data_IF_833658508377
#
_entry.id   IF_833658508377
#
_cell.length_a   1.000
_cell.length_b   1.000
_cell.length_c   1.000
_cell.angle_alpha   90.00
_cell.angle_beta   90.00
_cell.angle_gamma   90.00
#
_symmetry.space_group_name_H-M   'P 1'
#
loop_
_entity.id
_entity.type
_entity.pdbx_description
1 polymer ?
#
# COMPACT_ATOMS: atom_id res chain seq x y z
N UNK A 1 -64.68 -20.37 -4.57
CA UNK A 1 -64.02 -18.95 -4.49
C UNK A 1 -62.67 -19.12 -3.69
N UNK A 2 -61.52 -19.16 -4.71
CA UNK A 2 -60.31 -19.41 -4.02
C UNK A 2 -58.91 -18.22 -4.67
N UNK A 3 -58.91 -17.24 -3.28
CA UNK A 3 -58.19 -16.31 -4.11
C UNK A 3 -56.63 -16.42 -3.37
N UNK A 4 -55.69 -16.71 -4.23
CA UNK A 4 -54.05 -17.36 -3.90
C UNK A 4 -53.75 -16.16 -4.02
N UNK A 5 -53.18 -15.52 -2.80
CA UNK A 5 -53.09 -13.99 -2.84
C UNK A 5 -50.80 -14.72 -2.43
N UNK A 6 -50.71 -14.37 -4.38
CA UNK A 6 -49.22 -14.31 -4.38
C UNK A 6 -48.69 -13.19 -4.09
N UNK A 7 -48.20 -13.08 -2.90
CA UNK A 7 -46.61 -12.69 -2.73
C UNK A 7 -45.58 -12.25 -2.99
N UNK A 8 -45.57 -11.55 -4.28
CA UNK A 8 -44.11 -11.47 -4.79
C UNK A 8 -43.22 -10.39 -3.84
N UNK A 9 -42.21 -11.51 -3.56
CA UNK A 9 -41.11 -11.17 -2.65
C UNK A 9 -40.29 -10.60 -3.42
N UNK A 10 -40.16 -9.22 -3.80
CA UNK A 10 -39.37 -8.62 -4.22
C UNK A 10 -38.55 -8.30 -3.68
N UNK A 11 -37.17 -9.30 -3.34
CA UNK A 11 -36.52 -9.18 -2.99
C UNK A 11 -35.19 -8.04 -3.53
N UNK A 12 -35.33 -6.54 -3.14
CA UNK A 12 -34.17 -5.69 -3.15
C UNK A 12 -33.31 -5.86 -3.11
N UNK A 13 -32.85 -6.25 -4.66
CA UNK A 13 -30.99 -6.44 -5.22
C UNK A 13 -30.72 -5.27 -4.64
N UNK A 14 -29.83 -4.90 -3.87
CA UNK A 14 -29.09 -3.97 -3.28
C UNK A 14 -27.95 -4.30 -4.25
N UNK A 15 -27.18 -2.79 -4.77
CA UNK A 15 -26.32 -2.90 -5.23
C UNK A 15 -25.23 -3.73 -5.11
N UNK A 16 -24.96 -4.58 -5.29
CA UNK A 16 -23.43 -5.27 -5.16
C UNK A 16 -22.65 -4.84 -5.98
N UNK A 17 -21.77 -4.27 -5.48
CA UNK A 17 -20.25 -4.11 -5.17
C UNK A 17 -19.52 -4.93 -6.65
N UNK A 18 -19.47 -4.10 -7.72
CA UNK A 18 -18.20 -4.70 -8.50
C UNK A 18 -16.82 -4.81 -8.05
N UNK A 19 -16.75 -5.98 -7.72
CA UNK A 19 -15.22 -6.03 -6.60
C UNK A 19 -14.12 -5.34 -8.25
N UNK A 20 -14.29 -6.29 -9.30
CA UNK A 20 -13.37 -6.52 -10.35
C UNK A 20 -13.23 -4.70 -10.54
N UNK A 21 -13.73 -3.90 -11.05
CA UNK A 21 -14.08 -2.30 -11.24
C UNK A 21 -13.49 -1.47 -10.20
N UNK A 22 -13.83 -2.05 -8.62
CA UNK A 22 -13.63 -1.33 -7.80
C UNK A 22 -11.92 -1.77 -7.13
N UNK A 23 -11.56 -2.69 -7.31
CA UNK A 23 -10.42 -2.86 -7.31
C UNK A 23 -9.25 -2.38 -8.42
N UNK A 24 -9.71 -2.47 -10.13
CA UNK A 24 -9.11 -1.73 -11.07
C UNK A 24 -9.29 -0.18 -10.85
N UNK A 25 -9.85 0.49 -10.40
CA UNK A 25 -10.20 2.14 -9.80
C UNK A 25 -9.22 2.41 -8.73
N UNK A 26 -9.25 1.63 -7.66
CA UNK A 26 -8.17 1.72 -6.64
C UNK A 26 -7.04 1.06 -6.40
N UNK A 27 -6.38 0.26 -7.99
CA UNK A 27 -5.01 -0.51 -7.90
C UNK A 27 -4.11 0.39 -7.80
N UNK A 28 -3.85 1.52 -8.14
CA UNK A 28 -2.67 2.45 -8.06
C UNK A 28 -2.59 2.76 -6.55
N UNK A 29 -2.95 3.09 -6.12
CA UNK A 29 -3.31 3.64 -4.18
C UNK A 29 -3.11 2.80 -3.09
N UNK A 30 -4.02 1.77 -3.57
CA UNK A 30 -3.83 0.62 -2.83
C UNK A 30 -2.57 -0.03 -3.02
N UNK A 31 -2.11 -0.29 -4.04
CA UNK A 31 -0.39 -0.51 -4.10
C UNK A 31 0.84 0.32 -3.33
N UNK A 32 0.26 1.27 -3.50
CA UNK A 32 0.89 2.55 -2.75
C UNK A 32 0.85 2.56 -1.28
N UNK A 33 -0.34 1.83 -0.77
CA UNK A 33 -0.28 2.15 0.69
C UNK A 33 0.03 0.72 0.81
N UNK A 34 0.16 -0.24 0.42
CA UNK A 34 0.57 -1.65 0.70
C UNK A 34 2.51 -1.57 1.09
N UNK A 35 2.62 -1.36 -0.73
CA UNK A 35 4.50 -0.67 -0.37
C UNK A 35 4.60 -0.30 0.51
N UNK A 36 4.53 1.32 0.64
CA UNK A 36 4.57 1.97 2.52
C UNK A 36 4.95 0.69 3.70
N UNK A 37 3.85 0.49 3.84
CA UNK A 37 3.76 -0.93 5.07
C UNK A 37 4.87 -2.19 4.58
N UNK A 38 5.04 -2.70 3.85
CA UNK A 38 5.62 -3.87 3.66
C UNK A 38 7.27 -3.60 2.85
N UNK A 39 7.26 -2.63 2.15
CA UNK A 39 8.62 -2.33 1.47
C UNK A 39 9.29 -2.79 0.47
N UNK A 40 8.86 -4.09 0.28
CA UNK A 40 9.41 -4.83 -1.16
C UNK A 40 8.15 -5.03 -2.17
N UNK A 41 8.61 -4.71 -3.29
CA UNK A 41 7.77 -4.63 -4.55
C UNK A 41 7.00 -6.32 -4.42
N UNK A 42 7.53 -7.44 -4.30
CA UNK A 42 7.47 -8.70 -4.55
C UNK A 42 6.36 -8.66 -3.39
N UNK A 43 6.18 -8.29 -2.05
CA UNK A 43 5.58 -8.38 -1.35
C UNK A 43 4.28 -7.78 -0.94
N UNK A 44 4.33 -6.31 -2.77
CA UNK A 44 3.33 -6.23 -2.64
C UNK A 44 2.04 -6.87 -3.53
N UNK A 45 2.46 -7.55 -4.55
CA UNK A 45 1.44 -8.56 -5.52
C UNK A 45 1.14 -9.43 -4.42
N UNK A 46 1.81 -10.21 -3.66
CA UNK A 46 1.24 -11.36 -2.31
C UNK A 46 0.20 -10.35 -1.80
N UNK A 47 0.39 -9.36 -1.11
CA UNK A 47 -0.47 -8.64 -0.40
C UNK A 47 -1.87 -7.94 -0.97
N UNK A 48 -1.45 -7.76 -2.23
CA UNK A 48 -2.65 -7.38 -3.18
C UNK A 48 -3.73 -8.22 -3.52
N UNK A 49 -3.05 -9.51 -3.89
CA UNK A 49 -3.70 -11.00 -4.13
C UNK A 49 -5.08 -11.01 -2.95
N UNK A 50 -4.03 -11.13 -1.79
CA UNK A 50 -4.85 -11.03 -0.31
C UNK A 50 -6.09 -10.46 -0.06
N UNK A 51 -5.67 -9.01 -0.71
CA UNK A 51 -6.62 -8.08 -0.60
C UNK A 51 -7.73 -8.37 -1.51
N UNK A 52 -7.77 -8.68 -2.76
CA UNK A 52 -8.41 -8.56 -4.11
C UNK A 52 -9.34 -10.15 -3.46
N UNK A 53 -8.88 -11.37 -2.86
CA UNK A 53 -8.80 -12.42 -2.24
C UNK A 53 -10.59 -12.21 -1.43
N UNK A 54 -9.78 -11.54 -0.40
CA UNK A 54 -10.92 -10.56 0.68
C UNK A 54 -11.95 -9.64 -0.04
N UNK A 55 -11.69 -8.79 -0.92
CA UNK A 55 -12.98 -8.23 -1.64
C UNK A 55 -14.10 -9.32 -2.01
N UNK A 56 -13.71 -10.18 -3.04
CA UNK A 56 -14.50 -11.33 -3.72
C UNK A 56 -15.03 -12.37 -3.15
N UNK A 57 -14.44 -12.53 -1.34
CA UNK A 57 -14.78 -13.68 -0.62
C UNK A 57 -16.09 -12.57 0.50
N UNK A 58 -16.09 -11.15 0.40
CA UNK A 58 -16.97 -10.48 1.57
C UNK A 58 -18.09 -11.08 1.90
N UNK A 59 -18.88 -11.85 2.97
CA UNK A 59 -19.96 -12.57 3.42
C UNK A 59 -20.95 -11.61 3.30
N UNK A 60 -20.86 -10.12 3.78
CA UNK A 60 -22.01 -8.81 3.65
C UNK A 60 -21.45 -7.53 2.68
N UNK A 61 -22.29 -7.79 1.72
CA UNK A 61 -22.57 -6.98 1.09
C UNK A 61 -22.31 -5.37 1.09
N UNK A 62 -21.31 -4.74 0.72
CA UNK A 62 -21.29 -2.97 1.16
C UNK A 62 -22.59 -2.84 0.16
N UNK A 63 -23.66 -1.62 0.84
CA UNK A 63 -24.74 -0.99 0.58
C UNK A 63 -24.45 0.56 0.00
N UNK A 64 -23.14 0.57 0.51
CA UNK A 64 -22.83 2.42 -0.03
C UNK A 64 -21.34 1.82 -0.81
N UNK A 65 -21.57 2.42 -1.64
CA UNK A 65 -20.08 2.57 -2.87
C UNK A 65 -19.15 3.92 -2.07
N UNK A 66 -19.16 5.14 -1.64
CA UNK A 66 -19.01 5.75 -0.42
C UNK A 66 -18.09 4.90 1.29
N UNK A 67 -18.33 3.79 1.11
CA UNK A 67 -17.30 2.81 1.93
C UNK A 67 -16.47 2.04 1.17
N UNK A 68 -16.39 1.96 0.14
CA UNK A 68 -15.65 0.61 -1.05
C UNK A 68 -14.40 1.18 -0.56
N UNK A 69 -13.97 2.62 -0.70
CA UNK A 69 -12.45 2.96 -0.99
C UNK A 69 -11.72 2.64 0.89
N UNK A 70 -12.44 3.07 1.87
CA UNK A 70 -12.24 2.99 3.52
C UNK A 70 -11.80 1.62 3.84
N UNK A 71 -12.96 0.25 3.30
CA UNK A 71 -12.64 -0.65 3.12
C UNK A 71 -11.95 -1.13 2.69
N UNK A 72 -11.48 -1.20 1.49
CA UNK A 72 -10.18 -1.85 0.57
C UNK A 72 -8.67 -1.05 1.59
N UNK A 73 -9.02 0.40 1.92
CA UNK A 73 -7.91 0.62 2.60
C UNK A 73 -7.83 -0.44 4.09
N UNK A 74 -8.59 -0.26 4.72
CA UNK A 74 -8.92 -1.51 5.94
C UNK A 74 -7.97 -2.43 6.07
N UNK A 75 -8.26 -3.33 4.53
CA UNK A 75 -8.52 -4.29 4.27
C UNK A 75 -6.59 -4.40 3.86
N UNK A 76 -6.03 -3.61 3.14
CA UNK A 76 -4.84 -3.61 2.69
C UNK A 76 -4.24 -3.07 3.67
N UNK A 77 -4.58 -2.83 4.90
CA UNK A 77 -3.39 -1.92 5.84
C UNK A 77 -3.65 -3.30 6.64
N UNK A 78 -5.04 -4.15 7.16
CA UNK A 78 -4.64 -5.46 7.83
C UNK A 78 -3.63 -6.71 7.26
N UNK A 79 -4.19 -6.85 6.26
CA UNK A 79 -3.30 -7.89 5.02
C UNK A 79 -1.41 -7.22 5.21
N UNK A 80 -1.12 -6.39 5.12
CA UNK A 80 0.12 -5.65 5.04
C UNK A 80 0.61 -6.42 6.72
N UNK A 81 -0.05 -6.25 7.73
CA UNK A 81 0.14 -6.87 9.04
C UNK A 81 0.28 -7.83 9.28
N UNK A 82 -1.00 -8.90 9.02
CA UNK A 82 -0.52 -10.04 8.34
C UNK A 82 0.56 -10.88 8.09
N UNK A 83 0.74 -10.30 6.38
CA UNK A 83 2.22 -10.61 5.62
C UNK A 83 3.58 -10.50 6.91
N UNK A 84 3.54 -9.18 7.66
CA UNK A 84 4.96 -8.77 7.79
C UNK A 84 4.58 -9.67 8.97
N UNK A 85 3.92 -10.28 9.58
CA UNK A 85 3.79 -11.11 10.64
C UNK A 85 4.53 -12.80 10.63
N UNK A 86 4.01 -12.50 9.51
CA UNK A 86 4.63 -14.04 8.58
C UNK A 86 5.47 -14.49 8.11
N UNK A 87 6.48 -13.05 7.55
CA UNK A 87 7.69 -12.47 7.03
C UNK A 87 8.40 -12.81 8.29
N UNK A 88 8.11 -11.84 9.67
CA UNK A 88 9.13 -11.90 10.32
C UNK A 88 9.10 -13.14 11.56
N UNK A 89 8.16 -14.05 11.16
CA UNK A 89 8.59 -15.71 11.88
C UNK A 89 9.49 -16.37 10.56
N UNK A 90 8.86 -16.26 9.29
CA UNK A 90 9.39 -17.17 8.30
C UNK A 90 11.35 -16.19 8.78
N UNK A 91 11.35 -15.24 8.37
CA UNK A 91 12.68 -15.02 8.92
C UNK A 91 13.67 -15.20 10.21
N UNK A 92 13.17 -15.78 11.56
CA UNK A 92 13.23 -16.28 12.56
C UNK A 92 13.58 -17.39 12.43
N UNK A 93 12.96 -18.45 11.64
CA UNK A 93 12.91 -19.75 11.08
C UNK A 93 14.38 -19.61 10.66
N UNK A 94 14.33 -19.14 9.29
CA UNK A 94 15.49 -19.12 8.62
C UNK A 94 17.05 -18.82 9.13
N UNK A 95 16.56 -17.83 9.59
CA UNK A 95 18.18 -17.35 10.88
C UNK A 95 19.11 -18.36 11.91
N UNK A 96 17.74 -19.31 11.88
CA UNK A 96 18.16 -20.23 12.97
C UNK A 96 18.81 -21.67 11.72
N UNK A 97 18.06 -21.55 10.43
CA UNK A 97 18.00 -22.47 9.45
C UNK A 97 19.85 -22.15 8.38
N UNK A 98 20.09 -20.98 8.78
CA UNK A 98 21.01 -20.48 7.42
C UNK A 98 22.23 -19.65 7.61
N UNK A 99 22.93 -20.33 8.23
CA UNK A 99 24.32 -19.49 7.79
C UNK A 99 25.02 -19.72 6.35
N UNK A 100 24.43 -20.29 5.63
CA UNK A 100 24.57 -20.34 4.34
C UNK A 100 23.51 -19.75 2.90
N UNK A 101 23.87 -18.82 2.19
CA UNK A 101 23.65 -18.55 0.79
C UNK A 101 22.83 -17.14 0.75
N UNK A 102 23.52 -16.70 -0.23
CA UNK A 102 22.75 -14.87 -0.68
C UNK A 102 22.72 -15.35 -1.85
N UNK A 103 21.74 -14.57 -2.73
CA UNK A 103 21.39 -14.64 -3.95
C UNK A 103 21.52 -13.22 -4.77
N UNK A 104 22.07 -12.92 -5.22
CA UNK A 104 21.83 -11.73 -6.15
C UNK A 104 21.01 -12.25 -7.54
N UNK A 105 20.68 -10.91 -7.64
CA UNK A 105 20.12 -11.43 -9.65
C UNK A 105 19.15 -10.03 -9.61
N UNK A 106 19.66 -9.31 -10.69
CA UNK A 106 19.40 -7.42 -11.32
C UNK A 106 18.66 -8.10 -12.84
N UNK A 107 18.05 -7.93 -13.12
CA UNK A 107 17.21 -8.18 -14.55
C UNK A 107 17.54 -6.86 -15.47
N UNK A 108 18.60 -6.78 -16.05
CA UNK A 108 18.81 -5.11 -17.27
C UNK A 108 18.10 -5.05 -18.08
N UNK A 109 17.72 -4.19 -18.66
CA UNK A 109 16.95 -3.39 -19.77
C UNK A 109 17.88 -2.53 -20.14
N UNK A 110 18.57 -2.01 -21.38
CA UNK A 110 19.28 -1.50 -22.15
C UNK A 110 18.82 -0.15 -21.48
N UNK A 111 19.67 0.67 -21.11
CA UNK A 111 19.36 1.67 -20.96
C UNK A 111 21.31 2.56 -20.89
N UNK A 112 22.12 4.12 -21.32
CA UNK A 112 22.97 4.29 -21.23
C UNK A 112 23.79 3.40 -19.72
N UNK A 113 24.65 2.82 -19.36
CA UNK A 113 25.30 2.19 -18.30
C UNK A 113 25.38 3.50 -17.50
N UNK A 114 26.11 4.40 -17.75
CA UNK A 114 26.31 5.63 -16.82
C UNK A 114 24.84 6.11 -15.99
N UNK A 115 23.82 6.30 -16.72
CA UNK A 115 22.75 7.34 -16.47
C UNK A 115 21.73 6.25 -16.14
N UNK A 116 21.84 5.14 -16.26
CA UNK A 116 21.21 4.00 -15.62
C UNK A 116 21.73 3.80 -14.11
N UNK A 117 23.15 3.57 -13.73
CA UNK A 117 24.11 3.43 -12.94
C UNK A 117 23.33 4.99 -11.75
N UNK A 118 23.37 6.12 -12.29
CA UNK A 118 23.06 7.24 -11.73
C UNK A 118 21.44 6.99 -11.07
N UNK A 119 20.76 6.75 -12.10
CA UNK A 119 19.39 6.52 -11.79
C UNK A 119 19.03 5.97 -10.44
N UNK A 120 19.74 4.44 -10.34
CA UNK A 120 19.61 3.26 -9.80
C UNK A 120 20.05 3.81 -8.58
N UNK A 121 21.06 4.34 -8.37
CA UNK A 121 21.81 4.84 -7.08
C UNK A 121 20.59 5.83 -6.38
N UNK A 122 20.13 7.16 -7.55
CA UNK A 122 19.24 7.94 -6.53
C UNK A 122 18.03 6.90 -6.57
N UNK A 123 17.78 6.13 -6.78
CA UNK A 123 15.86 5.56 -6.78
C UNK A 123 16.69 4.72 -5.46
N UNK A 124 17.65 3.79 -5.09
CA UNK A 124 18.57 2.98 -4.29
C UNK A 124 18.35 4.14 -2.73
N UNK A 125 18.96 5.15 -2.70
CA UNK A 125 18.93 6.72 -2.01
C UNK A 125 17.35 6.77 -1.31
N UNK A 126 16.83 6.82 -2.81
CA UNK A 126 14.92 7.35 -2.16
C UNK A 126 14.51 6.21 -1.82
N UNK A 127 14.74 4.77 -2.05
CA UNK A 127 14.01 3.89 -1.16
C UNK A 127 14.70 3.37 0.19
N UNK A 128 15.80 3.97 0.54
CA UNK A 128 16.84 3.56 1.78
C UNK A 128 16.05 4.95 2.73
N UNK A 129 15.88 6.15 2.42
CA UNK A 129 15.44 7.28 3.14
C UNK A 129 14.02 7.26 3.51
N UNK A 130 13.18 6.38 2.35
CA UNK A 130 11.66 6.37 2.88
C UNK A 130 11.79 4.89 4.12
N UNK A 131 12.83 3.95 3.61
CA UNK A 131 12.70 3.04 4.72
C UNK A 131 13.04 3.46 6.21
N UNK A 132 13.80 4.79 6.32
CA UNK A 132 13.57 5.18 7.81
C UNK A 132 13.04 5.83 8.19
N UNK A 133 11.71 6.23 7.36
CA UNK A 133 10.33 6.93 7.67
C UNK A 133 9.29 5.82 8.48
N UNK A 134 8.74 6.55 9.79
CA UNK A 134 7.55 5.56 10.06
C UNK A 134 6.62 5.19 9.16
N UNK A 135 6.22 4.64 9.10
CA UNK A 135 5.19 3.58 8.25
C UNK A 135 3.95 4.99 7.91
N UNK A 136 3.85 5.54 8.83
CA UNK A 136 2.34 6.41 8.50
C UNK A 136 3.14 7.47 7.49
N UNK A 137 4.14 8.27 8.48
CA UNK A 137 4.73 9.32 7.37
C UNK A 137 5.53 8.93 6.22
N UNK A 138 5.84 7.28 5.72
CA UNK A 138 6.01 7.14 4.72
C UNK A 138 4.84 7.15 3.86
N UNK A 139 3.96 6.19 4.12
CA UNK A 139 2.64 6.10 3.53
C UNK A 139 2.07 7.47 2.93
N UNK A 140 1.67 8.48 4.03
CA UNK A 140 1.33 10.04 3.58
C UNK A 140 2.34 10.45 2.34
N UNK A 141 3.48 10.60 2.85
CA UNK A 141 5.05 11.22 1.58
C UNK A 141 4.15 10.50 0.52
N UNK A 142 4.08 9.44 0.34
CA UNK A 142 4.11 8.34 -0.86
C UNK A 142 2.50 8.92 -1.65
N UNK A 143 1.22 8.73 -0.59
CA UNK A 143 0.04 9.12 -1.26
C UNK A 143 0.43 10.92 -1.90
N UNK A 144 1.05 11.67 -1.18
CA UNK A 144 1.04 13.01 -1.85
C UNK A 144 1.79 13.21 -3.28
N UNK A 145 2.48 12.55 -3.41
CA UNK A 145 3.59 12.74 -3.81
C UNK A 145 3.54 11.52 -5.25
N UNK A 146 2.88 10.47 -5.11
CA UNK A 146 3.07 9.62 -6.46
C UNK A 146 1.32 10.00 -7.11
N UNK A 147 0.47 10.15 -5.75
CA UNK A 147 -0.76 9.72 -6.15
C UNK A 147 -1.20 10.95 -6.28
N UNK A 148 -0.74 12.49 -5.79
CA UNK A 148 -1.34 13.76 -6.11
C UNK A 148 -3.13 14.18 -4.99
N UNK A 149 -2.60 12.89 -3.89
CA UNK A 149 -3.62 13.29 -3.12
C UNK A 149 -3.45 15.30 -2.41
N UNK A 150 -4.68 15.46 -2.28
CA UNK A 150 -5.29 16.86 -1.36
C UNK A 150 -4.60 16.40 -0.01
N UNK A 151 -4.69 17.65 0.47
CA UNK A 151 -4.89 17.23 2.47
C UNK A 151 -5.81 16.78 2.66
N UNK A 152 -7.13 17.39 2.44
CA UNK A 152 -8.11 16.38 2.70
C UNK A 152 -8.64 15.10 1.99
N UNK A 153 -8.10 14.41 1.10
CA UNK A 153 -8.48 13.37 0.91
C UNK A 153 -7.71 12.23 1.31
N UNK A 154 -6.40 12.75 2.47
CA UNK A 154 -5.47 12.20 2.84
C UNK A 154 -5.98 12.32 4.46
N UNK A 155 -6.71 13.11 4.99
CA UNK A 155 -7.29 13.58 6.02
C UNK A 155 -8.58 12.39 6.34
N UNK A 156 -9.02 12.23 5.50
CA UNK A 156 -10.74 11.40 4.94
C UNK A 156 -9.87 10.02 4.93
N UNK A 157 -9.19 9.96 4.14
CA UNK A 157 -8.61 8.14 3.85
C UNK A 157 -7.75 8.05 5.16
N UNK A 158 -7.25 8.47 6.00
CA UNK A 158 -6.42 8.14 7.28
C UNK A 158 -7.02 8.18 8.31
N UNK A 159 -8.11 9.20 8.48
CA UNK A 159 -9.09 9.24 9.51
C UNK A 159 -8.58 9.98 10.28
N UNK A 160 -7.80 11.25 10.31
CA UNK A 160 -7.10 12.02 11.03
C UNK A 160 -7.34 13.62 10.27
N UNK A 161 -7.25 14.70 11.26
CA UNK A 161 -7.17 15.88 10.24
C UNK A 161 -6.51 16.37 10.17
N UNK A 162 -6.91 17.71 8.63
CA UNK A 162 -5.83 18.09 7.55
C UNK A 162 -4.48 18.87 8.28
N UNK A 163 -5.22 19.16 9.52
CA UNK A 163 -3.77 20.36 10.59
C UNK A 163 -2.66 18.67 10.69
N UNK A 164 -3.30 17.31 10.88
CA UNK A 164 -2.09 16.53 11.37
C UNK A 164 -1.79 15.94 10.61
N UNK A 165 -2.00 16.44 9.23
CA UNK A 165 -1.78 15.32 7.77
C UNK A 165 -0.71 16.44 7.49
N UNK A 166 -1.02 17.58 7.47
CA UNK A 166 0.23 18.91 7.42
C UNK A 166 1.63 18.39 8.53
N UNK A 167 0.93 17.98 9.70
CA UNK A 167 2.16 18.06 10.81
C UNK A 167 2.96 16.94 10.31
N UNK A 168 2.86 15.34 9.58
CA UNK A 168 3.42 14.77 9.57
C UNK A 168 4.25 14.82 8.15
N UNK A 169 3.16 15.43 6.94
CA UNK A 169 4.36 15.61 5.93
C UNK A 169 5.60 16.46 6.27
N UNK A 170 5.27 17.35 7.08
CA UNK A 170 6.30 18.09 7.49
C UNK A 170 7.62 17.79 8.23
N UNK A 171 7.16 16.84 8.85
CA UNK A 171 7.97 15.80 9.72
C UNK A 171 8.83 14.69 8.78
N UNK A 172 7.88 14.83 7.78
CA UNK A 172 8.64 13.57 6.79
C UNK A 172 9.86 13.72 6.01
N UNK A 173 9.40 15.37 5.51
CA UNK A 173 9.89 15.83 4.54
C UNK A 173 11.48 16.49 5.39
N UNK A 174 11.31 16.66 6.51
CA UNK A 174 12.45 17.14 7.13
C UNK A 174 13.33 16.09 7.40
N UNK A 175 13.07 14.81 7.78
CA UNK A 175 13.83 13.21 8.06
C UNK A 175 14.22 12.78 6.80
N UNK A 176 13.40 12.81 5.56
CA UNK A 176 14.21 12.39 4.34
C UNK A 176 15.11 13.70 4.04
N UNK A 177 15.00 15.00 4.18
CA UNK A 177 15.97 16.07 3.91
C UNK A 177 17.25 16.11 4.58
N UNK A 178 17.26 15.39 5.94
CA UNK A 178 18.34 15.21 6.74
C UNK A 178 18.92 13.69 6.51
N UNK A 179 18.17 13.48 6.24
CA UNK A 179 18.87 12.00 5.69
C UNK A 179 19.83 11.78 4.40
N UNK A 180 19.02 12.47 3.78
CA UNK A 180 19.93 13.07 1.98
C UNK A 180 21.14 13.71 2.39
N UNK A 181 20.98 14.58 2.87
CA UNK A 181 22.62 15.69 3.27
C UNK A 181 23.04 14.87 4.06
N UNK A 182 23.33 13.94 5.30
CA UNK A 182 23.70 13.28 5.62
C UNK A 182 24.61 12.15 4.62
N UNK A 183 23.90 11.65 3.24
CA UNK A 183 24.67 11.03 2.49
C UNK A 183 25.71 11.48 1.41
N UNK A 184 25.07 13.06 1.39
CA UNK A 184 25.71 13.72 0.20
C UNK A 184 27.28 14.15 0.71
N UNK A 185 27.28 14.73 1.99
CA UNK A 185 28.63 14.76 3.07
C UNK A 185 29.67 13.69 2.76
N UNK A 186 29.07 12.38 2.69
CA UNK A 186 30.04 11.52 2.32
C UNK A 186 30.68 10.66 1.59
N UNK A 187 30.28 11.34 0.42
CA UNK A 187 30.70 11.31 -0.99
C UNK A 187 31.90 12.44 -1.67
N UNK A 188 31.93 13.07 -0.71
CA UNK A 188 33.08 13.90 -0.98
C UNK A 188 34.74 13.35 -0.57
#
# INVERSE_FOLDING_TARGET
MDSTKTVGQEASLAPNVDWSEALAENDRWLRTVIFARVGERQAVEEVFQEVSLAAVRQQAPLQDASKVAPWLYRTAVTQSLLYRRKAGRRRKLTEQYAEAVRPTEIDTKQVDPLDWLLADERRQMVREGLAMLARRDREILLLKYTEDWSYRQLADHLGISESAVQARLHRARKRMREWMRGRGDAGE
#
